data_IF_028371071959
#
_entry.id   IF_028371071959
#
_cell.length_a   1.000
_cell.length_b   1.000
_cell.length_c   1.000
_cell.angle_alpha   90.00
_cell.angle_beta   90.00
_cell.angle_gamma   90.00
#
_symmetry.space_group_name_H-M   'P 1'
#
loop_
_entity.id
_entity.type
_entity.pdbx_description
1 polymer ?
#
# COMPACT_ATOMS: atom_id res chain seq x y z
N UNK A 1 -20.79 3.84 -11.34
CA UNK A 1 -22.05 4.34 -12.38
C UNK A 1 -21.67 2.94 -13.38
N UNK A 2 -22.87 2.68 -14.04
CA UNK A 2 -22.61 1.65 -15.03
C UNK A 2 -21.77 2.32 -16.19
N UNK A 3 -22.08 3.30 -16.53
CA UNK A 3 -20.80 3.45 -17.73
C UNK A 3 -19.50 3.25 -17.10
N UNK A 4 -18.71 3.88 -16.02
CA UNK A 4 -17.83 3.47 -15.94
C UNK A 4 -17.45 1.31 -15.58
N UNK A 5 -18.77 0.69 -15.05
CA UNK A 5 -18.30 -0.29 -15.58
C UNK A 5 -18.29 -0.83 -17.03
N UNK A 6 -19.04 -0.34 -17.80
CA UNK A 6 -19.02 -0.14 -19.38
C UNK A 6 -17.67 -0.22 -19.71
N UNK A 7 -16.93 0.77 -19.22
CA UNK A 7 -15.89 1.51 -19.86
C UNK A 7 -14.23 0.71 -19.48
N UNK A 8 -14.53 -0.04 -17.91
CA UNK A 8 -13.62 -0.64 -17.65
C UNK A 8 -14.02 -2.06 -18.40
N UNK A 9 -15.13 -2.67 -18.47
CA UNK A 9 -15.56 -4.08 -19.19
C UNK A 9 -14.98 -4.17 -20.88
N UNK A 10 -14.62 -3.12 -21.74
CA UNK A 10 -14.33 -2.82 -22.54
C UNK A 10 -13.01 -3.19 -22.94
N UNK A 11 -12.47 -2.06 -21.62
CA UNK A 11 -10.69 -2.28 -21.85
C UNK A 11 -10.24 -3.97 -21.48
N UNK A 12 -11.29 -4.36 -20.58
CA UNK A 12 -10.41 -6.07 -20.27
C UNK A 12 -10.85 -7.00 -21.43
N UNK A 13 -11.86 -6.64 -21.99
CA UNK A 13 -12.44 -7.38 -22.98
C UNK A 13 -11.68 -8.63 -23.61
N UNK A 14 -10.51 -7.95 -24.02
CA UNK A 14 -9.70 -8.83 -24.41
C UNK A 14 -8.44 -10.04 -24.18
N UNK A 15 -8.57 -9.27 -22.53
CA UNK A 15 -7.86 -9.84 -21.62
C UNK A 15 -7.95 -11.34 -21.25
N UNK A 16 -7.19 -12.22 -21.01
CA UNK A 16 -7.35 -13.43 -21.13
C UNK A 16 -6.87 -13.53 -19.32
N UNK A 17 -7.79 -13.99 -18.74
CA UNK A 17 -7.97 -14.29 -17.17
C UNK A 17 -7.98 -16.21 -16.75
N UNK A 18 -6.39 -15.96 -17.29
CA UNK A 18 -6.17 -17.83 -16.92
C UNK A 18 -5.67 -18.12 -15.64
N UNK A 19 -5.60 -17.41 -14.67
CA UNK A 19 -5.33 -18.26 -13.50
C UNK A 19 -6.36 -18.90 -12.71
N UNK A 20 -6.87 -19.42 -11.60
CA UNK A 20 -7.89 -20.28 -11.07
C UNK A 20 -8.41 -18.86 -10.03
N UNK A 21 -7.92 -17.94 -9.77
CA UNK A 21 -8.37 -16.39 -9.33
C UNK A 21 -8.95 -15.25 -10.36
N UNK A 22 -8.63 -15.53 -11.79
CA UNK A 22 -8.55 -14.82 -12.87
C UNK A 22 -10.40 -14.43 -12.82
N UNK A 23 -11.36 -15.51 -12.82
CA UNK A 23 -13.14 -14.55 -12.73
C UNK A 23 -12.87 -13.63 -11.85
N UNK A 24 -12.85 -13.94 -10.43
CA UNK A 24 -12.94 -12.88 -9.14
C UNK A 24 -12.37 -11.53 -9.48
N UNK A 25 -10.63 -11.96 -10.27
CA UNK A 25 -10.11 -10.49 -10.43
C UNK A 25 -10.71 -9.66 -11.50
N UNK A 26 -11.30 -10.19 -12.39
CA UNK A 26 -12.27 -9.64 -13.53
C UNK A 26 -13.41 -9.13 -13.13
N UNK A 27 -13.93 -9.75 -11.64
CA UNK A 27 -14.99 -9.41 -11.42
C UNK A 27 -14.93 -8.06 -10.63
N UNK A 28 -13.79 -7.81 -9.69
CA UNK A 28 -13.17 -6.50 -8.73
C UNK A 28 -13.00 -5.55 -9.65
N UNK A 29 -12.08 -5.95 -10.80
CA UNK A 29 -11.74 -4.90 -11.88
C UNK A 29 -12.95 -4.46 -12.79
N UNK A 30 -14.07 -4.94 -12.70
CA UNK A 30 -15.16 -4.07 -13.47
C UNK A 30 -16.14 -3.60 -12.18
N UNK A 31 -15.71 -3.58 -11.38
CA UNK A 31 -16.21 -2.60 -9.99
C UNK A 31 -14.85 -1.66 -9.81
N UNK A 32 -14.32 -1.43 -11.04
CA UNK A 32 -13.17 -0.66 -10.08
C UNK A 32 -12.19 -0.82 -9.23
N UNK A 33 -12.37 -1.99 -8.92
CA UNK A 33 -11.04 -2.61 -7.63
C UNK A 33 -10.15 -3.14 -8.37
N UNK A 34 -8.87 -2.87 -8.38
CA UNK A 34 -7.45 -3.56 -8.73
C UNK A 34 -6.96 -4.08 -7.43
N UNK A 35 -5.68 -5.48 -7.79
CA UNK A 35 -5.08 -5.68 -6.29
C UNK A 35 -3.69 -5.59 -7.44
N UNK A 36 -3.15 -5.22 -6.27
CA UNK A 36 -1.57 -5.45 -6.84
C UNK A 36 -0.43 -6.05 -5.64
N UNK A 37 -0.18 -7.13 -5.57
CA UNK A 37 1.17 -7.88 -5.04
C UNK A 37 1.98 -8.72 -5.48
N UNK A 38 2.87 -9.17 -5.03
CA UNK A 38 3.70 -9.72 -5.43
C UNK A 38 3.36 -11.56 -6.35
N UNK A 39 2.61 -11.93 -5.02
CA UNK A 39 2.08 -13.51 -5.49
C UNK A 39 0.96 -13.06 -6.65
N UNK A 40 0.83 -12.01 -7.21
CA UNK A 40 0.06 -11.84 -8.38
C UNK A 40 1.18 -11.79 -9.80
N UNK A 41 0.20 -13.03 -11.06
CA UNK A 41 1.10 -13.01 -12.14
C UNK A 41 1.30 -11.83 -12.63
N UNK A 42 2.19 -11.29 -13.46
CA UNK A 42 2.92 -10.08 -13.88
C UNK A 42 2.13 -9.72 -14.76
N UNK A 43 1.21 -10.11 -15.72
CA UNK A 43 0.25 -9.46 -16.53
C UNK A 43 -0.81 -8.89 -16.07
N UNK A 44 -1.86 -9.58 -15.05
CA UNK A 44 -2.24 -8.81 -13.84
C UNK A 44 -1.85 -7.72 -13.63
N UNK A 45 -0.92 -7.74 -12.91
CA UNK A 45 -0.15 -6.49 -12.70
C UNK A 45 0.10 -5.03 -13.14
N UNK A 46 0.14 -5.34 -14.43
CA UNK A 46 0.68 -4.65 -15.67
C UNK A 46 -1.00 -3.86 -15.96
N UNK A 47 -2.12 -5.20 -15.94
CA UNK A 47 -3.44 -4.73 -16.47
C UNK A 47 -3.73 -3.38 -15.28
N UNK A 48 -3.57 -3.87 -14.48
CA UNK A 48 -4.04 -2.99 -13.14
C UNK A 48 -3.23 -1.66 -13.39
N UNK A 49 -2.37 -1.55 -13.40
CA UNK A 49 -1.46 -0.24 -13.29
C UNK A 49 -2.05 -0.15 -14.76
N UNK A 50 -2.05 -0.01 -15.92
CA UNK A 50 -2.39 0.73 -17.17
C UNK A 50 -4.08 0.94 -16.83
N UNK A 51 -5.14 0.60 -16.42
CA UNK A 51 -6.14 0.88 -15.75
C UNK A 51 -6.47 1.64 -14.96
N UNK A 52 -5.48 1.81 -14.02
CA UNK A 52 -5.07 2.87 -12.64
C UNK A 52 -4.81 4.27 -13.26
N UNK A 53 -3.98 4.13 -14.59
CA UNK A 53 -3.08 5.34 -15.18
C UNK A 53 -3.92 5.46 -16.05
N UNK A 54 -5.44 4.91 -16.72
CA UNK A 54 -6.53 5.15 -17.34
C UNK A 54 -7.55 6.14 -16.59
N UNK A 55 -7.24 6.03 -14.94
CA UNK A 55 -8.26 6.49 -13.93
C UNK A 55 -9.47 5.49 -14.10
N UNK A 56 -9.79 4.24 -14.71
CA UNK A 56 -10.67 3.60 -14.31
C UNK A 56 -10.96 2.44 -12.85
N UNK A 57 -9.44 2.98 -12.29
CA UNK A 57 -9.95 2.23 -11.36
C UNK A 57 -10.19 3.75 -9.58
N UNK A 58 -10.92 2.66 -8.92
CA UNK A 58 -11.32 3.62 -7.80
C UNK A 58 -10.69 3.28 -6.65
N UNK A 59 -9.81 2.51 -6.38
CA UNK A 59 -9.22 1.60 -5.42
C UNK A 59 -8.53 0.30 -5.81
N UNK A 60 -7.45 0.87 -5.53
CA UNK A 60 -6.34 -0.41 -5.34
C UNK A 60 -5.81 -1.03 -4.02
N UNK A 61 -6.05 -2.46 -3.96
CA UNK A 61 -5.39 -2.85 -2.61
C UNK A 61 -4.84 -4.05 -3.51
N UNK A 62 -3.44 -3.23 -1.76
CA UNK A 62 -1.89 -4.00 -2.06
C UNK A 62 -1.28 -4.10 -1.07
N UNK A 63 -0.06 -4.64 -1.41
CA UNK A 63 0.84 -4.43 -0.46
C UNK A 63 1.72 -4.04 -0.85
N UNK A 64 3.07 -3.81 0.34
CA UNK A 64 3.95 -2.35 0.51
C UNK A 64 4.81 -2.84 -1.12
N UNK A 65 4.51 -3.72 -1.64
CA UNK A 65 5.19 -3.60 -2.93
C UNK A 65 4.47 -2.42 -3.90
N UNK A 66 3.19 -2.04 -3.47
CA UNK A 66 2.80 -0.65 -4.25
C UNK A 66 3.72 0.54 -4.16
N UNK A 67 4.73 0.49 -3.01
CA UNK A 67 5.38 1.59 -2.60
C UNK A 67 6.60 1.71 -3.38
N UNK A 68 6.55 0.42 -4.72
CA UNK A 68 7.63 0.45 -5.52
C UNK A 68 7.79 -0.26 -6.74
N UNK A 69 7.72 1.29 -7.37
CA UNK A 69 8.51 0.95 -8.84
C UNK A 69 6.87 1.06 -9.74
N UNK A 70 5.79 1.40 -8.90
CA UNK A 70 4.83 2.15 -9.33
C UNK A 70 4.39 3.24 -9.72
N UNK A 71 4.13 3.49 -11.18
CA UNK A 71 3.77 4.67 -11.45
C UNK A 71 2.13 4.90 -11.72
N UNK A 72 1.12 4.94 -10.65
CA UNK A 72 -0.15 5.18 -10.75
C UNK A 72 -0.67 6.64 -9.80
N UNK A 73 -1.21 6.88 -10.27
CA UNK A 73 -1.70 8.16 -9.70
C UNK A 73 -3.05 7.72 -8.52
N UNK A 74 -2.19 8.06 -7.88
CA UNK A 74 -3.20 7.45 -6.27
C UNK A 74 -2.86 8.96 -5.58
N UNK A 75 -4.29 9.33 -5.13
CA UNK A 75 -4.64 10.81 -4.57
C UNK A 75 -4.79 10.60 -3.07
N UNK A 76 -5.37 9.39 -2.60
CA UNK A 76 -5.35 8.65 -0.91
C UNK A 76 -4.57 7.59 -0.40
N UNK A 77 -3.91 7.57 0.29
CA UNK A 77 -3.23 6.72 0.85
C UNK A 77 -3.88 6.52 2.01
N UNK A 78 -4.40 4.58 2.29
CA UNK A 78 -5.09 4.18 3.50
C UNK A 78 -3.97 2.93 3.82
N UNK A 79 -3.68 3.28 4.74
CA UNK A 79 -3.11 2.15 5.76
C UNK A 79 -4.10 1.39 6.12
N UNK A 80 -4.39 0.14 6.36
CA UNK A 80 -5.18 -0.79 6.94
C UNK A 80 -4.25 -1.14 8.29
N UNK A 81 -3.27 -1.31 7.96
CA UNK A 81 -2.46 -1.35 9.75
C UNK A 81 -1.08 -0.86 9.13
N UNK A 82 -0.37 -0.67 10.33
CA UNK A 82 1.16 -0.05 10.52
C UNK A 82 1.99 -0.98 11.17
N UNK A 83 1.61 -2.36 11.16
CA UNK A 83 2.48 -3.42 10.91
C UNK A 83 2.71 -4.11 9.74
N UNK A 84 3.51 -5.40 9.57
CA UNK A 84 3.82 -5.61 8.48
C UNK A 84 4.52 -7.08 9.18
N UNK A 85 4.61 -8.46 8.30
CA UNK A 85 5.61 -9.79 8.77
C UNK A 85 6.87 -9.52 7.98
N UNK A 86 7.73 -9.75 8.58
CA UNK A 86 9.51 -9.13 8.03
C UNK A 86 9.57 -10.66 7.32
N UNK A 87 9.25 -11.90 7.84
CA UNK A 87 9.50 -13.40 7.44
C UNK A 87 9.80 -13.89 8.78
N UNK A 88 10.18 -13.50 9.58
CA UNK A 88 10.38 -13.91 10.93
C UNK A 88 9.67 -13.43 12.19
N UNK A 89 9.37 -12.32 12.12
CA UNK A 89 8.29 -11.47 13.48
C UNK A 89 7.32 -10.49 12.72
N UNK A 90 5.92 -10.09 13.07
CA UNK A 90 5.45 -8.78 13.16
C UNK A 90 5.90 -7.51 13.84
N UNK A 91 6.39 -6.78 12.84
CA UNK A 91 7.06 -5.33 13.66
C UNK A 91 5.98 -4.14 13.37
N UNK A 92 6.24 -3.10 13.69
CA UNK A 92 5.47 -1.89 13.25
C UNK A 92 6.30 -1.22 12.21
N UNK A 93 5.75 -0.55 11.15
CA UNK A 93 6.67 -0.22 9.77
C UNK A 93 8.15 0.35 10.22
N UNK A 94 9.34 0.28 9.56
CA UNK A 94 9.95 1.74 9.27
C UNK A 94 9.67 2.88 9.18
N UNK A 95 10.02 3.83 9.22
CA UNK A 95 10.21 5.00 8.46
C UNK A 95 10.02 5.30 7.45
N UNK A 96 10.86 4.28 7.02
CA UNK A 96 11.60 4.08 5.20
C UNK A 96 10.36 3.62 4.92
N UNK A 97 9.78 2.18 5.39
CA UNK A 97 8.47 1.79 4.42
C UNK A 97 7.15 2.45 4.30
N UNK A 98 6.77 3.23 6.01
CA UNK A 98 6.12 4.01 5.34
C UNK A 98 5.95 5.58 4.97
N UNK A 99 6.72 6.02 4.74
CA UNK A 99 7.32 6.85 3.63
C UNK A 99 7.32 6.67 2.68
N UNK A 100 7.71 5.53 1.86
CA UNK A 100 7.75 5.30 0.69
C UNK A 100 6.37 4.94 0.10
N UNK A 101 5.67 4.26 1.07
CA UNK A 101 3.83 3.68 0.86
C UNK A 101 3.01 5.56 0.52
N UNK A 102 3.22 6.02 1.69
CA UNK A 102 2.94 7.18 2.03
C UNK A 102 2.88 8.64 1.20
N UNK A 103 4.13 8.48 0.50
CA UNK A 103 4.73 9.51 -0.47
C UNK A 103 4.21 8.81 -2.01
N UNK A 104 3.58 7.81 -2.18
CA UNK A 104 2.03 7.51 -3.35
C UNK A 104 1.10 8.63 -2.99
N UNK A 105 0.95 9.67 -2.07
CA UNK A 105 -0.51 10.04 -1.72
C UNK A 105 0.04 11.29 -2.80
N UNK A 106 -1.17 11.70 -3.05
CA UNK A 106 -1.39 13.41 -4.41
C UNK A 106 -0.35 12.80 -5.49
N UNK A 107 -1.58 13.47 -6.68
CA UNK A 107 -1.09 13.42 -7.90
C UNK A 107 -0.60 14.64 -8.07
N UNK A 108 0.90 14.59 -8.85
CA UNK A 108 1.58 15.60 -9.72
C UNK A 108 1.09 16.16 -10.80
N UNK A 109 0.67 17.56 -10.44
CA UNK A 109 -0.10 18.62 -11.66
C UNK A 109 -1.59 18.25 -11.27
N UNK A 110 -2.59 17.46 -10.74
CA UNK A 110 -3.75 17.25 -10.81
C UNK A 110 -4.51 17.76 -9.53
N UNK A 111 -3.45 16.63 -8.12
CA UNK A 111 -4.25 17.25 -6.81
C UNK A 111 -2.85 18.12 -6.19
N UNK A 112 -3.81 19.56 -5.13
CA UNK A 112 -3.05 20.64 -4.46
C UNK A 112 -2.24 19.38 -3.47
N UNK A 113 -3.02 18.44 -2.83
CA UNK A 113 -3.21 17.70 -1.45
C UNK A 113 -2.78 15.91 -2.05
N UNK A 114 -2.27 15.42 -0.97
CA UNK A 114 -2.07 14.10 -1.17
C UNK A 114 -3.11 13.89 0.59
N UNK A 115 -3.58 12.40 0.79
CA UNK A 115 -4.41 12.62 1.77
C UNK A 115 -3.41 11.20 2.38
N UNK A 116 -3.27 10.68 3.29
CA UNK A 116 -2.48 9.54 4.08
C UNK A 116 -3.66 9.55 5.18
N UNK A 117 -4.17 8.11 5.49
CA UNK A 117 -5.02 7.65 6.76
C UNK A 117 -4.76 6.16 6.97
N UNK A 118 -4.52 6.25 8.60
CA UNK A 118 -4.35 5.28 8.84
C UNK A 118 -5.85 4.53 9.70
N UNK A 119 -5.77 3.34 9.52
CA UNK A 119 -7.46 2.53 10.13
C UNK A 119 -6.95 2.41 11.46
N UNK A 120 -7.03 2.64 12.26
CA UNK A 120 -6.91 2.05 13.91
C UNK A 120 -7.32 0.92 14.37
N UNK A 121 -6.74 0.24 14.77
CA UNK A 121 -6.64 -1.42 15.21
C UNK A 121 -8.13 -2.06 15.66
N UNK A 122 -8.47 -2.71 15.31
CA UNK A 122 -9.91 -3.30 15.40
C UNK A 122 -10.47 -3.16 17.06
N UNK A 123 -9.41 -3.52 17.63
CA UNK A 123 -9.55 -3.96 19.21
C UNK A 123 -9.85 -2.14 19.59
N UNK A 124 -9.36 -1.41 19.48
CA UNK A 124 -9.28 -0.28 19.50
C UNK A 124 -10.77 0.29 19.22
N UNK A 125 -11.36 0.63 17.83
CA UNK A 125 -12.58 0.82 17.13
C UNK A 125 -13.53 -0.36 18.23
N UNK A 126 -13.33 -1.53 18.64
CA UNK A 126 -14.38 -2.29 19.37
C UNK A 126 -14.84 -1.89 20.90
N UNK A 127 -13.30 -1.33 21.70
CA UNK A 127 -13.14 -0.90 22.69
C UNK A 127 -13.54 0.94 23.19
N UNK A 128 -13.62 1.40 22.07
CA UNK A 128 -14.31 2.99 21.96
C UNK A 128 -15.78 2.38 21.99
N UNK A 129 -16.36 1.48 21.20
CA UNK A 129 -18.01 1.12 21.09
C UNK A 129 -18.38 0.81 22.49
N UNK A 130 -17.76 -0.28 23.04
CA UNK A 130 -17.83 -0.58 24.67
C UNK A 130 -17.82 0.36 25.06
N UNK A 131 -17.01 1.29 25.36
CA UNK A 131 -16.88 2.61 26.60
C UNK A 131 -18.37 3.53 26.16
N UNK A 132 -18.76 3.58 25.13
CA UNK A 132 -19.99 4.25 25.02
C UNK A 132 -20.81 3.71 25.11
N UNK A 133 -21.05 2.00 25.30
CA UNK A 133 -22.23 1.18 25.82
C UNK A 133 -21.92 1.34 27.23
N UNK A 134 -20.73 1.07 27.87
CA UNK A 134 -20.53 1.67 29.22
C UNK A 134 -21.10 2.82 30.12
N UNK A 135 -20.52 3.66 29.26
CA UNK A 135 -21.47 5.20 29.44
C UNK A 135 -23.34 5.00 29.82
N UNK A 136 -23.41 4.08 28.98
CA UNK A 136 -24.88 3.69 29.17
C UNK A 136 -25.20 2.96 30.49
N UNK A 137 -24.56 2.61 31.81
CA UNK A 137 -24.52 1.78 32.86
C UNK A 137 -24.13 0.31 32.17
N UNK A 138 -23.80 -0.01 31.31
CA UNK A 138 -23.96 -1.93 30.75
C UNK A 138 -22.35 -2.31 31.41
N UNK A 139 -22.42 -3.03 32.04
CA UNK A 139 -20.79 -3.90 32.13
C UNK A 139 -20.86 -4.57 30.66
N UNK A 140 -19.53 -3.99 30.94
CA UNK A 140 -18.34 -4.51 29.36
C UNK A 140 -16.95 -5.02 29.84
N UNK A 141 -16.58 -5.78 29.32
CA UNK A 141 -15.30 -6.35 28.82
C UNK A 141 -15.19 -6.14 27.70
N UNK A 142 -13.35 -5.20 27.83
CA UNK A 142 -12.52 -4.94 26.77
C UNK A 142 -11.78 -6.16 26.01
N UNK A 143 -11.90 -5.91 25.02
CA UNK A 143 -10.82 -6.52 24.07
C UNK A 143 -9.54 -6.24 24.22
N UNK A 144 -8.72 -7.63 24.53
CA UNK A 144 -7.12 -7.22 24.11
C UNK A 144 -6.83 -7.17 22.66
N UNK A 145 -5.75 -6.81 22.61
CA UNK A 145 -4.74 -6.76 20.97
C UNK A 145 -4.88 -8.26 20.51
N UNK A 146 -4.65 -8.64 19.51
CA UNK A 146 -4.33 -10.02 19.09
C UNK A 146 -2.77 -10.45 19.51
N UNK A 147 -2.82 -11.58 19.99
CA UNK A 147 -1.68 -12.01 20.19
C UNK A 147 -0.45 -12.39 19.69
N UNK A 148 -0.92 -12.70 18.10
CA UNK A 148 -0.24 -13.24 17.01
C UNK A 148 -0.38 -12.60 15.67
N UNK A 149 0.50 -12.39 15.17
CA UNK A 149 0.63 -11.55 13.99
C UNK A 149 0.35 -10.10 13.51
N UNK A 150 0.53 -9.37 14.79
CA UNK A 150 0.39 -8.14 15.39
C UNK A 150 0.89 -7.25 15.80
N UNK A 151 1.91 -6.32 15.69
CA UNK A 151 2.44 -5.34 16.34
C UNK A 151 1.64 -4.61 16.91
N UNK A 152 1.74 -3.91 18.26
CA UNK A 152 0.94 -3.21 18.80
C UNK A 152 0.97 -1.64 18.30
N UNK A 153 -0.23 -1.12 17.88
CA UNK A 153 0.30 0.35 17.10
C UNK A 153 -0.81 0.87 17.57
N UNK A 154 -0.88 2.57 17.82
CA UNK A 154 -1.78 3.83 18.20
C UNK A 154 -1.50 5.18 17.56
N UNK A 155 -2.68 6.29 17.66
CA UNK A 155 -2.40 7.49 17.31
C UNK A 155 -0.98 8.22 17.13
N UNK A 156 -0.34 7.64 18.24
CA UNK A 156 1.19 8.12 19.08
C UNK A 156 2.45 7.83 17.66
N UNK A 157 1.78 6.37 17.33
CA UNK A 157 2.83 5.80 16.59
C UNK A 157 2.74 5.88 15.41
N UNK A 158 1.79 6.39 14.93
CA UNK A 158 1.09 7.20 13.22
C UNK A 158 1.78 8.70 13.21
N UNK A 159 1.78 9.17 14.28
CA UNK A 159 2.26 10.82 14.45
C UNK A 159 3.92 10.65 14.40
N UNK A 160 3.92 9.71 14.88
CA UNK A 160 5.92 9.70 15.08
C UNK A 160 6.68 9.17 13.59
N UNK A 161 5.38 8.97 13.17
CA UNK A 161 6.01 8.23 11.27
C UNK A 161 5.76 8.75 10.25
N UNK A 162 5.22 10.18 10.96
CA UNK A 162 4.72 10.95 10.03
C UNK A 162 5.86 11.83 9.93
N UNK A 163 5.91 11.88 11.16
CA UNK A 163 7.00 13.35 11.62
C UNK A 163 8.75 12.67 11.62
N UNK A 164 8.69 11.31 11.29
CA UNK A 164 10.29 10.72 11.02
C UNK A 164 10.86 11.25 9.83
N UNK A 165 12.12 11.87 9.83
CA UNK A 165 13.02 12.36 8.59
C UNK A 165 13.01 10.48 7.69
N UNK A 166 13.12 10.94 6.30
CA UNK A 166 13.30 9.97 5.66
C UNK A 166 14.93 9.07 6.01
N UNK A 167 14.97 7.93 6.35
CA UNK A 167 16.28 7.09 6.85
C UNK A 167 17.27 7.44 5.80
N UNK A 168 18.51 8.14 6.18
CA UNK A 168 19.76 8.12 4.78
C UNK A 168 19.44 6.38 4.29
N UNK A 169 20.09 6.72 2.83
CA UNK A 169 20.12 5.37 2.02
C UNK A 169 21.96 4.99 2.88
N UNK A 170 21.95 4.15 3.43
CA UNK A 170 23.62 3.41 3.86
C UNK A 170 23.82 2.81 2.88
N UNK A 171 24.38 3.34 1.78
CA UNK A 171 24.91 2.15 1.07
C UNK A 171 26.05 0.89 1.86
N UNK A 172 25.27 -0.29 1.70
CA UNK A 172 26.02 -1.52 1.82
C UNK A 172 27.34 -1.45 1.37
N UNK A 173 27.84 -1.11 0.09
CA UNK A 173 28.54 -1.14 -1.14
C UNK A 173 30.13 -0.31 0.11
N UNK A 174 31.32 -1.55 0.56
CA UNK A 174 32.21 -0.69 1.06
C UNK A 174 32.78 -0.08 -0.07
N UNK A 175 34.00 1.03 0.40
CA UNK A 175 34.49 1.57 -1.22
C UNK A 175 35.62 1.04 -1.10
N UNK A 176 36.31 -0.27 -1.15
CA UNK A 176 37.07 -0.65 -1.61
C UNK A 176 36.69 -1.53 -2.77
N UNK A 177 35.89 -1.39 -3.37
CA UNK A 177 34.92 -2.25 -4.65
C UNK A 177 35.06 -1.17 -5.61
N UNK A 178 35.36 0.19 -5.17
CA UNK A 178 35.18 1.57 -6.29
C UNK A 178 36.71 2.00 -6.94
N UNK A 179 37.64 1.17 -6.12
CA UNK A 179 39.38 1.28 -6.78
C UNK A 179 39.82 0.40 -8.04
N UNK A 180 38.82 -0.83 -8.45
CA UNK A 180 38.94 -1.69 -9.56
C UNK A 180 39.01 -1.09 -11.02
N UNK A 181 37.96 0.14 -11.15
CA UNK A 181 37.30 0.12 -12.25
C UNK A 181 37.38 1.44 -12.75
N UNK A 182 39.09 2.28 -12.07
CA UNK A 182 39.17 3.39 -12.83
C UNK A 182 40.47 3.40 -13.86
N UNK A 183 40.69 2.32 -14.78
CA UNK A 183 41.50 1.89 -15.81
C UNK A 183 40.87 1.49 -17.22
N UNK A 184 39.68 2.12 -17.68
CA UNK A 184 39.27 2.15 -19.18
C UNK A 184 38.83 3.51 -19.18
N UNK A 185 39.91 5.12 -20.14
CA UNK A 185 39.07 6.02 -20.57
C UNK A 185 38.14 5.00 -21.74
N UNK A 186 37.30 5.74 -22.00
CA UNK A 186 36.00 5.84 -23.37
C UNK A 186 35.95 7.13 -24.05
N UNK A 187 36.97 7.20 -25.09
CA UNK A 187 36.52 8.14 -25.39
C UNK A 187 35.52 8.51 -26.55
N UNK A 188 34.47 9.20 -26.54
CA UNK A 188 33.57 9.94 -27.64
C UNK A 188 33.91 11.03 -28.54
N UNK A 189 34.65 10.17 -30.11
CA UNK A 189 34.55 11.00 -30.67
C UNK A 189 33.13 10.91 -31.41
#
# INVERSE_FOLDING_TARGET
>A
TREEKNRVGAEIASFRFTSPYGPNIRKWLKQGIGLHHAGLLPKYRVLVEQLAQAGLLKVICGTDTLGVGINVPIRTVLFSRLCKFDGQKTAVLSARDFHQIAGRAGRKGFDDRGFVVAQAPEHFIENKRLDEKAAGGKMVVKRKPPEHNFANWDLATFKRLMAAPPERLTSRFSVSTITAFSGNSFDFS
#
